data_IF_790494862753
#
_entry.id   IF_790494862753
#
_cell.length_a   1.000
_cell.length_b   1.000
_cell.length_c   1.000
_cell.angle_alpha   90.00
_cell.angle_beta   90.00
_cell.angle_gamma   90.00
#
_symmetry.space_group_name_H-M   'P 1'
#
loop_
_entity.id
_entity.type
_entity.pdbx_description
1 polymer ?
#
# COMPACT_ATOMS: atom_id res chain seq x y z
N UNK A 1 -14.79 -13.14 -0.80
CA UNK A 1 -15.63 -12.04 -0.11
C UNK A 1 -15.47 -10.34 0.21
N UNK A 2 -15.81 -9.56 -0.01
CA UNK A 2 -15.50 -8.11 0.22
C UNK A 2 -16.23 -7.80 1.74
N UNK A 3 -15.68 -7.35 2.62
CA UNK A 3 -16.31 -7.32 3.59
C UNK A 3 -17.09 -5.70 3.92
N UNK A 4 -16.52 -5.32 3.10
CA UNK A 4 -17.33 -4.00 2.95
C UNK A 4 -18.77 -3.83 2.37
N UNK A 5 -18.48 -4.64 0.85
CA UNK A 5 -19.90 -4.85 0.43
C UNK A 5 -20.70 -5.34 0.72
N UNK A 6 -20.65 -6.65 1.68
CA UNK A 6 -21.43 -7.10 2.88
C UNK A 6 -22.16 -6.76 3.85
N UNK A 7 -21.45 -5.68 4.39
CA UNK A 7 -21.92 -4.56 5.53
C UNK A 7 -22.62 -3.65 4.41
N UNK A 8 -22.33 -3.20 3.13
CA UNK A 8 -23.10 -1.47 2.90
C UNK A 8 -24.57 -2.70 2.65
N UNK A 9 -24.42 -3.86 2.01
CA UNK A 9 -25.53 -4.89 1.23
C UNK A 9 -26.72 -5.18 2.74
N UNK A 10 -25.98 -4.60 3.96
CA UNK A 10 -27.26 -5.00 5.64
C UNK A 10 -26.60 -6.82 5.43
N UNK A 11 -25.76 -7.43 4.61
CA UNK A 11 -26.35 -8.98 4.87
C UNK A 11 -25.39 -9.30 6.12
N UNK A 12 -24.29 -8.42 6.30
CA UNK A 12 -24.03 -9.12 7.91
C UNK A 12 -23.65 -7.32 8.48
N UNK A 13 -23.45 -7.40 9.75
CA UNK A 13 -23.70 -6.50 10.37
C UNK A 13 -22.00 -5.76 11.07
N UNK A 14 -21.26 -6.54 11.22
CA UNK A 14 -20.01 -6.06 11.59
C UNK A 14 -19.13 -7.17 11.01
N UNK A 15 -17.82 -6.93 10.70
CA UNK A 15 -16.33 -8.01 9.98
C UNK A 15 -15.47 -7.79 11.24
N UNK A 16 -14.86 -8.67 11.46
CA UNK A 16 -13.09 -8.78 12.07
C UNK A 16 -12.49 -9.15 10.96
N UNK A 17 -11.50 -8.46 10.92
CA UNK A 17 -10.61 -8.52 9.75
C UNK A 17 -9.23 -8.84 10.28
N UNK A 18 -8.50 -9.78 10.50
CA UNK A 18 -7.36 -9.88 10.76
C UNK A 18 -5.88 -10.49 9.81
N UNK A 19 -5.09 -9.11 9.70
CA UNK A 19 -3.82 -9.66 8.68
C UNK A 19 -2.81 -9.91 9.74
N UNK A 20 -2.18 -11.16 9.13
CA UNK A 20 -1.58 -11.42 10.39
C UNK A 20 -0.19 -12.14 9.74
N UNK A 21 1.85 -12.07 8.92
CA UNK A 21 2.23 -12.34 8.25
C UNK A 21 3.56 -12.77 9.61
N UNK A 22 4.28 -13.17 8.71
CA UNK A 22 5.93 -13.42 9.23
C UNK A 22 6.70 -13.39 8.31
N UNK A 23 7.74 -12.46 7.84
CA UNK A 23 8.32 -11.73 6.92
C UNK A 23 9.83 -12.73 7.18
N UNK A 24 10.23 -14.18 6.23
CA UNK A 24 11.24 -14.60 6.68
C UNK A 24 12.40 -14.65 5.74
N UNK A 25 13.46 -14.71 5.98
CA UNK A 25 14.27 -14.69 4.70
C UNK A 25 15.48 -15.14 4.99
N UNK A 26 16.53 -15.32 3.87
CA UNK A 26 17.93 -16.31 4.88
C UNK A 26 18.69 -15.40 5.55
N UNK A 27 18.80 -15.83 6.54
CA UNK A 27 20.49 -14.90 7.18
C UNK A 27 21.38 -14.88 6.08
N UNK A 28 22.12 -13.81 6.86
CA UNK A 28 22.81 -12.98 5.56
C UNK A 28 22.62 -12.51 4.35
N UNK A 29 21.33 -12.38 4.08
CA UNK A 29 20.54 -11.98 2.93
C UNK A 29 20.37 -10.40 3.24
N UNK A 30 20.70 -9.73 1.82
CA UNK A 30 20.79 -8.63 2.24
C UNK A 30 19.18 -7.95 2.53
N UNK A 31 18.32 -9.04 2.39
CA UNK A 31 16.70 -8.28 2.95
C UNK A 31 16.49 -8.96 4.55
N UNK A 32 17.53 -9.52 5.80
CA UNK A 32 17.65 -9.66 6.72
C UNK A 32 17.37 -8.93 7.75
N UNK A 33 17.77 -8.01 7.65
CA UNK A 33 17.08 -6.61 8.03
C UNK A 33 15.80 -6.13 8.23
N UNK A 34 15.11 -6.73 7.19
CA UNK A 34 13.62 -6.33 6.44
C UNK A 34 12.72 -7.33 7.05
N UNK A 35 13.26 -8.73 8.06
CA UNK A 35 12.32 -9.40 8.54
C UNK A 35 11.29 -8.93 9.80
N UNK A 36 10.33 -9.24 10.33
CA UNK A 36 9.46 -9.40 10.89
C UNK A 36 8.16 -10.29 11.06
N UNK A 37 7.76 -9.62 12.17
CA UNK A 37 6.25 -10.80 12.20
C UNK A 37 5.59 -9.55 13.12
N UNK A 38 4.21 -10.31 12.99
CA UNK A 38 3.07 -9.33 13.50
C UNK A 38 1.61 -9.26 12.96
N UNK A 39 0.42 -8.76 13.68
CA UNK A 39 -0.70 -8.78 13.56
C UNK A 39 -1.22 -7.58 13.71
N UNK A 40 -2.13 -7.08 12.68
CA UNK A 40 -3.37 -6.22 13.32
C UNK A 40 -4.89 -6.98 12.67
N UNK A 41 -5.80 -6.07 13.60
CA UNK A 41 -7.43 -6.67 13.68
C UNK A 41 -8.31 -4.98 13.45
N UNK A 42 -8.71 -5.23 12.41
CA UNK A 42 -9.80 -4.34 12.15
C UNK A 42 -11.00 -4.10 12.37
N UNK A 43 -11.80 -3.67 13.00
CA UNK A 43 -13.64 -3.96 13.03
C UNK A 43 -13.87 -2.96 12.18
N UNK A 44 -14.82 -3.42 10.82
CA UNK A 44 -15.31 -2.67 9.67
C UNK A 44 -17.09 -2.75 10.07
N UNK A 45 -17.71 -1.99 9.97
CA UNK A 45 -18.86 -1.60 10.56
C UNK A 45 -19.77 -0.21 10.09
N UNK A 46 -20.54 -0.33 9.90
CA UNK A 46 -21.75 0.65 9.03
C UNK A 46 -21.44 2.25 9.47
N UNK A 47 -21.33 2.09 10.86
CA UNK A 47 -20.91 3.51 11.49
C UNK A 47 -19.10 3.49 12.26
N UNK A 48 -18.37 3.73 11.38
CA UNK A 48 -17.08 3.58 12.28
C UNK A 48 -16.59 4.91 13.08
N UNK A 49 -16.02 4.55 13.92
CA UNK A 49 -15.75 5.45 14.90
C UNK A 49 -13.76 5.98 14.81
N UNK A 50 -13.06 5.68 13.85
CA UNK A 50 -11.94 5.94 13.45
C UNK A 50 -11.88 6.67 12.02
N UNK A 51 -12.09 6.08 11.30
CA UNK A 51 -11.89 6.47 9.68
C UNK A 51 -12.88 5.60 9.07
N UNK A 52 -12.98 6.60 7.70
CA UNK A 52 -14.36 5.76 6.81
C UNK A 52 -13.45 5.54 5.36
N UNK A 53 -13.95 4.67 4.48
CA UNK A 53 -13.37 4.56 3.46
C UNK A 53 -13.95 5.32 2.54
N UNK A 54 -13.52 5.55 1.11
CA UNK A 54 -13.74 6.83 0.03
C UNK A 54 -14.00 5.36 -0.88
N UNK A 55 -15.46 5.80 -1.11
CA UNK A 55 -16.47 4.74 -2.56
C UNK A 55 -15.01 4.66 -3.86
N UNK A 56 -13.70 5.68 -3.80
CA UNK A 56 -13.24 6.10 -4.94
C UNK A 56 -12.07 5.12 -4.51
N UNK A 57 -10.81 4.87 -5.30
CA UNK A 57 -10.07 4.71 -5.10
C UNK A 57 -8.83 4.37 -6.55
N UNK A 58 -7.59 4.32 -6.03
CA UNK A 58 -6.60 4.03 -7.50
C UNK A 58 -6.66 2.86 -7.39
N UNK A 59 -6.02 1.88 -8.25
CA UNK A 59 -5.50 0.52 -8.47
C UNK A 59 -4.24 0.17 -9.60
N UNK A 60 -3.49 -0.67 -10.01
CA UNK A 60 -2.59 -1.16 -10.45
C UNK A 60 -2.69 -2.60 -10.13
N UNK A 61 -2.56 -3.43 -11.42
CA UNK A 61 -1.95 -4.87 -11.36
C UNK A 61 -1.36 -4.99 -12.28
N UNK A 62 -0.57 -5.60 -12.58
CA UNK A 62 0.87 -6.42 -13.70
C UNK A 62 1.29 -7.77 -13.22
N UNK A 63 2.03 -8.02 -14.21
CA UNK A 63 2.34 -9.51 -14.06
C UNK A 63 3.96 -9.17 -13.48
N UNK A 64 4.43 -8.81 -12.78
CA UNK A 64 6.06 -9.28 -12.17
C UNK A 64 6.49 -9.69 -11.06
N UNK A 65 7.96 -10.34 -11.07
CA UNK A 65 8.27 -11.28 -10.73
C UNK A 65 9.47 -11.15 -9.85
N UNK A 66 9.04 -9.70 -8.57
CA UNK A 66 9.68 -8.68 -8.35
C UNK A 66 9.79 -9.56 -6.44
N UNK A 67 8.86 -10.34 -6.05
CA UNK A 67 8.56 -11.00 -4.94
C UNK A 67 7.95 -12.86 -4.67
N UNK A 68 8.07 -13.16 -4.90
CA UNK A 68 7.57 -14.86 -4.07
C UNK A 68 8.23 -15.13 -3.74
N UNK A 69 7.49 -16.60 -3.34
CA UNK A 69 7.67 -17.63 -2.36
C UNK A 69 7.02 -19.31 -2.71
N UNK A 70 8.05 -19.44 -3.90
CA UNK A 70 7.65 -21.19 -4.23
C UNK A 70 7.01 -21.87 -2.91
N UNK A 71 6.34 -22.59 -3.00
CA UNK A 71 4.81 -23.57 -2.61
C UNK A 71 6.31 -24.85 -1.51
N UNK A 72 7.03 -25.05 -2.07
CA UNK A 72 7.73 -25.52 -0.98
C UNK A 72 9.55 -25.07 -0.55
N UNK A 73 9.02 -23.64 -0.45
CA UNK A 73 9.95 -22.78 0.01
C UNK A 73 10.35 -22.25 1.05
N UNK A 74 10.90 -22.47 2.43
CA UNK A 74 10.61 -21.79 3.41
C UNK A 74 10.70 -20.32 3.66
N UNK A 75 12.05 -19.88 3.12
CA UNK A 75 11.85 -18.33 2.62
C UNK A 75 11.48 -17.50 0.72
N UNK A 76 11.19 -15.95 1.01
CA UNK A 76 10.80 -15.73 -0.19
C UNK A 76 12.03 -15.25 -0.86
N UNK A 77 11.95 -15.59 -2.11
CA UNK A 77 13.01 -14.51 -3.06
C UNK A 77 12.53 -13.50 -3.23
N UNK A 78 13.57 -12.71 -3.24
CA UNK A 78 13.31 -10.69 -3.57
C UNK A 78 14.87 -10.19 -4.44
N UNK A 79 14.18 -9.71 -5.52
CA UNK A 79 15.56 -8.98 -6.21
C UNK A 79 15.30 -7.60 -6.18
N UNK A 80 15.98 -7.36 -4.61
CA UNK A 80 15.98 -5.95 -3.76
C UNK A 80 15.66 -4.71 -5.09
N UNK A 81 16.71 -4.35 -5.68
CA UNK A 81 16.90 -3.35 -6.51
C UNK A 81 15.55 -3.39 -7.94
N UNK A 82 14.97 -4.58 -7.97
CA UNK A 82 13.93 -4.47 -9.10
C UNK A 82 12.10 -4.67 -7.87
N UNK A 83 12.72 -5.02 -6.99
CA UNK A 83 11.16 -4.90 -5.70
C UNK A 83 11.34 -3.48 -5.42
N UNK A 84 12.26 -2.48 -5.68
CA UNK A 84 11.92 -1.15 -5.21
C UNK A 84 11.60 -0.34 -6.17
N UNK A 85 11.97 -0.37 -7.51
CA UNK A 85 12.18 0.01 -8.61
C UNK A 85 10.11 -0.28 -9.27
N UNK A 86 10.08 -1.42 -9.11
CA UNK A 86 8.59 -1.79 -9.04
C UNK A 86 7.47 -1.49 -8.92
N UNK A 87 7.97 -1.48 -6.90
CA UNK A 87 7.24 -0.99 -5.94
C UNK A 87 6.97 0.45 -6.12
N UNK A 88 7.87 1.41 -6.65
CA UNK A 88 7.90 2.93 -6.96
C UNK A 88 6.89 3.40 -7.99
N UNK A 89 6.77 2.44 -9.19
CA UNK A 89 6.22 2.45 -10.42
C UNK A 89 4.99 1.98 -9.97
N UNK A 90 4.65 1.14 -9.26
CA UNK A 90 3.30 0.59 -9.11
C UNK A 90 2.94 1.68 -8.75
N UNK A 91 3.21 2.06 -7.00
CA UNK A 91 2.71 3.02 -6.69
C UNK A 91 2.54 4.48 -6.99
N UNK A 92 3.44 4.76 -8.00
CA UNK A 92 3.00 5.85 -8.62
C UNK A 92 1.94 5.95 -9.86
N UNK A 93 2.39 4.60 -10.70
CA UNK A 93 0.29 4.05 -11.53
C UNK A 93 -0.55 4.48 -11.10
N UNK A 94 -0.91 3.89 -9.51
CA UNK A 94 -2.22 3.21 -8.59
C UNK A 94 -2.47 4.96 -7.97
N UNK A 95 -1.63 6.13 -7.64
CA UNK A 95 -1.47 7.37 -7.67
C UNK A 95 -2.12 8.49 -8.66
N UNK A 96 -1.94 7.67 -9.77
CA UNK A 96 -1.82 8.75 -10.92
C UNK A 96 -3.55 8.11 -11.30
N UNK A 97 -4.21 6.86 -11.54
CA UNK A 97 -5.59 6.37 -11.22
C UNK A 97 -6.42 6.76 -10.38
N UNK A 98 -6.02 6.57 -8.99
CA UNK A 98 -6.69 7.49 -7.81
C UNK A 98 -7.10 8.97 -8.73
N UNK A 99 -5.42 10.29 -9.05
CA UNK A 99 -6.29 11.18 -9.00
C UNK A 99 -7.26 11.35 -9.83
N UNK A 100 -7.19 10.81 -11.13
CA UNK A 100 -8.36 10.30 -12.06
C UNK A 100 -9.40 10.19 -11.84
N UNK A 101 -9.46 8.98 -10.57
CA UNK A 101 -10.95 8.86 -10.35
C UNK A 101 -11.28 10.30 -9.49
N UNK A 102 -10.85 10.80 -8.34
CA UNK A 102 -11.13 11.58 -7.36
C UNK A 102 -10.68 13.19 -7.44
N UNK A 103 -9.98 13.18 -8.71
CA UNK A 103 -9.24 14.47 -8.69
C UNK A 103 -8.22 15.05 -8.26
N UNK A 104 -7.65 16.06 -7.95
CA UNK A 104 -6.39 16.66 -7.13
C UNK A 104 -6.68 16.72 -6.18
N UNK A 105 -6.00 16.11 -5.32
CA UNK A 105 -6.06 16.47 -3.36
C UNK A 105 -4.82 16.43 -2.63
N UNK A 106 -5.29 17.21 -1.67
CA UNK A 106 -3.78 17.13 -0.50
C UNK A 106 -4.27 16.51 0.76
N UNK A 107 -3.77 15.88 0.99
CA UNK A 107 -4.01 15.19 2.73
C UNK A 107 -3.17 15.61 3.59
N UNK A 108 -3.75 15.54 4.84
CA UNK A 108 -2.66 15.71 5.95
C UNK A 108 -1.54 14.90 6.50
N UNK A 109 -1.94 13.94 6.23
CA UNK A 109 -1.48 12.64 6.31
C UNK A 109 -1.27 11.58 4.91
N UNK A 110 0.36 11.07 4.77
CA UNK A 110 0.39 10.00 3.86
C UNK A 110 0.71 8.70 4.50
N UNK A 111 0.17 7.59 4.05
CA UNK A 111 0.16 6.28 4.58
C UNK A 111 0.91 5.39 3.68
N UNK A 112 1.74 4.71 3.90
CA UNK A 112 2.14 3.59 2.63
C UNK A 112 2.62 2.70 3.37
N UNK A 113 2.20 1.41 2.91
CA UNK A 113 2.54 -0.09 3.14
C UNK A 113 4.20 0.38 2.71
N UNK A 114 5.18 -0.65 3.59
CA UNK A 114 6.63 -0.26 3.64
C UNK A 114 7.46 -1.45 4.50
N UNK A 115 7.95 -1.96 3.25
CA UNK A 115 8.75 -3.15 3.57
C UNK A 115 10.24 -2.67 4.46
N UNK A 116 10.49 -1.43 4.26
CA UNK A 116 11.64 -0.48 5.11
C UNK A 116 11.15 0.90 5.21
N UNK A 117 11.63 1.41 6.70
CA UNK A 117 11.40 2.63 6.77
C UNK A 117 11.77 3.75 5.92
N UNK A 118 12.84 3.94 5.14
CA UNK A 118 13.41 4.78 4.15
C UNK A 118 12.16 4.59 2.86
N UNK A 119 11.42 3.82 2.29
CA UNK A 119 10.37 3.30 0.95
C UNK A 119 9.14 4.21 0.97
N UNK A 120 8.55 4.75 2.26
CA UNK A 120 7.91 5.91 2.33
C UNK A 120 8.43 7.09 1.86
N UNK A 121 9.37 7.63 2.57
CA UNK A 121 10.05 8.70 2.12
C UNK A 121 10.09 8.55 0.34
N UNK A 122 10.63 7.60 0.16
CA UNK A 122 11.09 8.01 -1.56
C UNK A 122 10.01 7.81 -2.39
N UNK A 123 9.01 7.28 -1.91
CA UNK A 123 7.47 7.97 -3.45
C UNK A 123 7.32 8.95 -2.82
N UNK A 124 7.05 9.60 -1.34
CA UNK A 124 6.70 10.77 -0.83
C UNK A 124 7.40 11.90 -2.29
N UNK A 125 8.64 11.94 -1.99
CA UNK A 125 9.82 12.29 -3.18
C UNK A 125 9.39 12.29 -4.19
N UNK A 126 9.03 11.56 -4.88
CA UNK A 126 8.46 11.06 -6.35
C UNK A 126 7.20 11.38 -6.72
N UNK A 127 6.42 11.50 -5.42
CA UNK A 127 5.07 11.93 -5.92
C UNK A 127 5.00 13.70 -6.23
N UNK A 128 6.18 14.48 -5.00
CA UNK A 128 6.06 15.58 -5.31
C UNK A 128 6.85 15.74 -6.74
N UNK A 129 7.87 15.49 -6.58
CA UNK A 129 8.71 15.59 -7.53
C UNK A 129 8.68 15.56 -9.21
N UNK A 130 7.27 14.37 -9.30
CA UNK A 130 6.83 14.03 -10.74
C UNK A 130 5.76 14.62 -10.70
N UNK A 131 4.68 14.72 -9.97
CA UNK A 131 3.49 15.20 -10.10
C UNK A 131 2.85 16.31 -9.30
N UNK A 132 3.81 16.69 -8.35
CA UNK A 132 3.43 18.12 -7.37
C UNK A 132 3.58 19.72 -8.32
N UNK A 133 5.11 19.57 -8.75
CA UNK A 133 6.33 20.62 -9.23
C UNK A 133 5.56 20.83 -10.54
N UNK A 134 4.92 20.33 -11.16
CA UNK A 134 3.88 20.96 -12.22
C UNK A 134 2.82 21.34 -12.06
N UNK A 135 2.42 21.70 -10.40
CA UNK A 135 2.07 22.75 -9.96
C UNK A 135 2.34 23.84 -8.87
N UNK A 136 3.74 24.08 -9.47
CA UNK A 136 3.83 25.07 -8.60
C UNK A 136 3.44 26.31 -8.63
N UNK A 137 3.71 26.84 -9.80
CA UNK A 137 2.70 28.13 -9.82
C UNK A 137 1.04 28.47 -9.75
N UNK A 138 0.95 27.24 -9.00
CA UNK A 138 -0.39 27.39 -8.44
C UNK A 138 -0.50 26.93 -6.51
N UNK A 139 0.68 27.26 -6.02
CA UNK A 139 0.71 27.12 -4.64
C UNK A 139 0.12 28.28 -4.03
N UNK A 140 -0.58 28.71 -3.16
CA UNK A 140 -0.73 29.96 -2.60
C UNK A 140 0.62 29.92 -1.85
N UNK A 141 0.96 31.57 -2.23
CA UNK A 141 2.34 32.01 -1.52
C UNK A 141 1.81 31.96 -0.24
#
# INVERSE_FOLDING_TARGET
>A
LNAIALIEKDIIKRALIISADISSYHLGSPSEATQGSGAVALVISKNPRIATFSEKFGKISGNVDDFFRAANEKNAKAFGHYSVKTYLDFQLKAYDDLIKNVGDFHADYYTFHAPFSKLPIKIMQEIIQKRWITHINNLPK
#
